data_IF_834918895618
#
_entry.id   IF_834918895618
#
_cell.length_a   1.000
_cell.length_b   1.000
_cell.length_c   1.000
_cell.angle_alpha   90.00
_cell.angle_beta   90.00
_cell.angle_gamma   90.00
#
_symmetry.space_group_name_H-M   'P 1'
#
loop_
_entity.id
_entity.type
_entity.pdbx_description
1 polymer ?
#
# COMPACT_ATOMS: atom_id res chain seq x y z
N UNK A 1 -26.78 27.45 1.24
CA UNK A 1 -26.30 26.27 1.90
C UNK A 1 -24.94 25.63 1.46
N UNK A 2 -23.88 25.81 1.88
CA UNK A 2 -23.07 25.19 1.55
C UNK A 2 -22.71 23.94 1.06
N UNK A 3 -21.43 23.45 0.18
CA UNK A 3 -20.29 23.49 0.75
C UNK A 3 -19.98 23.33 -0.91
N UNK A 4 -18.75 24.08 -1.91
CA UNK A 4 -17.60 24.23 -1.82
C UNK A 4 -16.78 22.94 -1.62
N UNK A 5 -16.50 21.92 -3.14
CA UNK A 5 -15.41 20.92 -2.77
C UNK A 5 -15.09 21.68 -4.34
N UNK A 6 -14.48 22.78 -4.15
CA UNK A 6 -13.25 23.10 -5.40
C UNK A 6 -12.28 22.48 -5.27
N UNK A 7 -12.04 22.24 -6.57
CA UNK A 7 -10.87 21.77 -6.98
C UNK A 7 -9.65 21.21 -5.85
N UNK A 8 -9.41 19.77 -6.33
CA UNK A 8 -8.12 19.15 -6.70
C UNK A 8 -7.90 18.54 -7.86
N UNK A 9 -8.32 18.15 -8.35
CA UNK A 9 -8.23 17.69 -10.06
C UNK A 9 -7.54 18.52 -11.04
N UNK A 10 -7.28 20.13 -10.18
CA UNK A 10 -6.32 20.81 -11.45
C UNK A 10 -4.97 20.87 -11.30
N UNK A 11 -4.25 20.30 -10.31
CA UNK A 11 -2.95 20.22 -9.81
C UNK A 11 -2.08 19.14 -9.85
N UNK A 12 -2.76 17.87 -9.94
CA UNK A 12 -1.47 16.78 -10.39
C UNK A 12 -1.35 16.22 -11.56
N UNK A 13 -0.15 16.24 -11.73
CA UNK A 13 0.23 15.52 -13.01
C UNK A 13 -0.47 14.53 -13.60
N UNK A 14 -0.99 14.68 -14.94
CA UNK A 14 -1.65 13.26 -15.58
C UNK A 14 -0.70 12.79 -15.70
N UNK A 15 0.47 12.27 -15.55
CA UNK A 15 0.96 10.97 -15.41
C UNK A 15 0.50 10.59 -14.02
N UNK A 16 1.04 11.14 -12.67
CA UNK A 16 0.45 10.66 -11.80
C UNK A 16 -1.38 9.78 -11.33
N UNK A 17 -1.76 11.15 -12.34
CA UNK A 17 -3.48 10.21 -12.02
C UNK A 17 -3.69 9.23 -12.75
N UNK A 18 -2.46 9.57 -13.68
CA UNK A 18 -2.67 8.14 -14.95
C UNK A 18 -2.41 6.53 -14.29
N UNK A 19 -1.30 6.96 -13.56
CA UNK A 19 -0.48 5.90 -12.94
C UNK A 19 -1.68 5.28 -11.97
N UNK A 20 -2.45 5.89 -11.41
CA UNK A 20 -3.45 5.42 -9.75
C UNK A 20 -4.37 5.43 -10.50
N UNK A 21 -4.95 5.53 -11.69
CA UNK A 21 -5.99 4.76 -12.69
C UNK A 21 -6.07 3.58 -13.17
N UNK A 22 -4.63 3.19 -13.40
CA UNK A 22 -3.92 1.88 -14.26
C UNK A 22 -3.89 1.13 -13.16
N UNK A 23 -3.50 1.11 -11.93
CA UNK A 23 -3.35 0.65 -10.69
C UNK A 23 -4.94 0.43 -10.56
N UNK A 24 -5.70 1.35 -9.95
CA UNK A 24 -7.22 0.40 -10.12
C UNK A 24 -7.65 -0.47 -11.27
N UNK A 25 -7.23 -0.10 -12.03
CA UNK A 25 -7.91 -0.88 -13.19
C UNK A 25 -7.32 -2.19 -13.34
N UNK A 26 -5.90 -2.26 -12.85
CA UNK A 26 -5.09 -3.63 -13.09
C UNK A 26 -5.27 -4.24 -11.43
N UNK A 27 -5.90 -3.95 -10.60
CA UNK A 27 -6.20 -4.11 -9.09
C UNK A 27 -7.23 -4.71 -8.85
N UNK A 28 -8.22 -4.02 -9.43
CA UNK A 28 -9.87 -4.34 -9.39
C UNK A 28 -10.73 -5.50 -9.99
N UNK A 29 -9.69 -5.68 -10.97
CA UNK A 29 -10.20 -7.17 -11.31
C UNK A 29 -9.98 -8.69 -10.39
N UNK A 30 -9.37 -8.70 -9.51
CA UNK A 30 -8.78 -10.22 -8.34
C UNK A 30 -9.66 -10.53 -7.98
N UNK A 31 -10.82 -9.85 -7.57
CA UNK A 31 -11.30 -10.41 -6.37
C UNK A 31 -13.05 -11.40 -7.30
N UNK A 32 -12.45 -12.24 -7.53
CA UNK A 32 -13.64 -13.62 -7.47
C UNK A 32 -13.00 -15.08 -7.35
N UNK A 33 -13.40 -15.60 -6.15
CA UNK A 33 -13.03 -16.61 -5.38
C UNK A 33 -13.15 -16.43 -3.79
N UNK A 34 -14.60 -16.65 -3.15
CA UNK A 34 -14.64 -17.40 -2.31
C UNK A 34 -14.17 -18.68 -2.17
N UNK A 35 -13.05 -18.65 -1.85
CA UNK A 35 -11.69 -20.03 -1.59
C UNK A 35 -10.43 -19.00 -0.85
N UNK A 36 -10.41 -20.22 0.47
CA UNK A 36 -9.56 -19.92 1.62
C UNK A 36 -8.70 -19.17 1.19
N UNK A 37 -8.79 -17.55 2.43
CA UNK A 37 -7.94 -16.98 2.66
C UNK A 37 -6.28 -17.50 2.48
N UNK A 38 -5.70 -16.58 1.04
CA UNK A 38 -4.39 -17.28 0.89
C UNK A 38 -3.52 -16.58 1.60
N UNK A 39 -2.18 -17.37 2.33
CA UNK A 39 -1.01 -16.90 2.52
C UNK A 39 -0.64 -15.07 1.60
N UNK A 40 -0.03 -13.96 2.18
CA UNK A 40 0.35 -13.01 1.49
C UNK A 40 1.98 -13.39 0.87
N UNK A 41 1.89 -13.08 -0.20
CA UNK A 41 3.73 -13.84 -0.74
C UNK A 41 4.39 -12.48 -0.47
N UNK A 42 5.42 -12.84 -0.44
CA UNK A 42 6.65 -11.07 -0.39
C UNK A 42 6.15 -10.23 -1.76
N UNK A 43 5.40 -10.22 -2.39
CA UNK A 43 5.06 -9.00 -3.46
C UNK A 43 4.20 -8.58 -3.08
N UNK A 44 3.28 -9.54 -2.45
CA UNK A 44 1.50 -8.52 -2.28
C UNK A 44 2.38 -7.80 -0.81
N UNK A 45 3.14 -8.10 0.28
CA UNK A 45 3.51 -7.87 1.42
C UNK A 45 4.02 -6.01 0.84
N UNK A 46 5.06 -6.17 -0.55
CA UNK A 46 5.62 -5.29 -0.65
C UNK A 46 4.67 -4.20 -1.35
N UNK A 47 3.83 -4.64 -1.56
CA UNK A 47 2.64 -3.69 -2.84
C UNK A 47 1.51 -3.22 -1.55
N UNK A 48 1.05 -3.99 -0.51
CA UNK A 48 0.80 -3.37 0.91
C UNK A 48 1.55 -2.29 1.46
N UNK A 49 2.90 -2.32 1.46
CA UNK A 49 4.14 -1.60 2.01
C UNK A 49 3.77 -0.41 1.65
N UNK A 50 3.87 -0.24 0.14
CA UNK A 50 3.88 1.02 -1.03
C UNK A 50 2.68 1.54 -0.66
N UNK A 51 1.55 0.90 -0.97
CA UNK A 51 0.48 1.80 -0.31
C UNK A 51 0.06 2.44 0.78
N UNK A 52 0.52 1.66 2.12
CA UNK A 52 0.59 2.27 3.43
C UNK A 52 1.06 3.46 3.17
N UNK A 53 2.75 3.44 2.55
CA UNK A 53 3.72 4.47 2.83
C UNK A 53 3.23 5.38 1.75
N UNK A 54 2.97 5.29 0.53
CA UNK A 54 2.73 6.26 -0.69
C UNK A 54 4.42 6.39 -1.27
N UNK A 55 5.36 5.17 -0.97
CA UNK A 55 6.44 4.94 -1.21
C UNK A 55 7.40 5.98 -0.17
N UNK A 56 6.59 6.90 0.79
CA UNK A 56 7.80 7.41 1.74
C UNK A 56 7.30 6.78 3.33
N UNK A 57 8.85 6.79 3.97
CA UNK A 57 8.45 6.35 5.03
C UNK A 57 8.78 7.78 5.78
N UNK A 58 8.13 7.89 6.80
CA UNK A 58 7.69 9.16 7.79
C UNK A 58 7.95 8.99 8.81
N UNK A 59 8.11 9.57 10.13
CA UNK A 59 8.21 9.31 11.49
C UNK A 59 6.92 9.14 12.00
N UNK A 60 5.84 9.80 11.01
CA UNK A 60 4.53 9.16 11.53
C UNK A 60 3.76 7.64 11.12
N UNK A 61 4.13 7.24 9.99
CA UNK A 61 3.83 6.11 9.48
C UNK A 61 4.65 4.86 9.99
N UNK A 62 6.02 4.88 10.51
CA UNK A 62 7.19 3.82 10.62
C UNK A 62 6.49 3.33 12.05
N UNK A 63 5.68 3.83 12.66
CA UNK A 63 5.46 3.25 14.47
C UNK A 63 3.92 2.21 13.93
N UNK A 64 3.05 2.44 12.95
CA UNK A 64 1.92 2.04 12.56
C UNK A 64 2.26 0.89 11.15
N UNK A 65 3.37 1.03 10.84
CA UNK A 65 3.09 0.53 9.64
C UNK A 65 3.31 -1.08 9.64
N UNK A 66 3.60 -2.09 10.55
CA UNK A 66 3.16 -3.35 10.69
C UNK A 66 1.86 -3.78 10.69
N UNK A 67 0.90 -2.89 11.14
CA UNK A 67 -0.53 -2.79 12.08
C UNK A 67 -1.07 -2.32 10.72
N UNK A 68 -0.92 -1.13 9.96
CA UNK A 68 -1.61 -0.59 8.24
C UNK A 68 -1.45 -1.80 7.76
N UNK A 69 -0.35 -2.55 6.98
CA UNK A 69 0.11 -3.45 6.43
C UNK A 69 -0.61 -4.91 6.41
N UNK A 70 -0.94 -5.48 7.61
CA UNK A 70 -1.77 -6.17 8.31
C UNK A 70 -3.38 -5.81 7.93
N UNK A 71 -3.77 -4.81 7.98
CA UNK A 71 -5.14 -4.18 8.10
C UNK A 71 -5.62 -4.34 6.27
N UNK A 72 -4.55 -3.91 5.52
CA UNK A 72 -4.50 -3.62 4.12
C UNK A 72 -4.45 -4.65 3.70
N UNK A 73 -4.15 -5.85 3.94
CA UNK A 73 -3.49 -7.58 3.39
C UNK A 73 -5.49 -7.80 3.90
N UNK A 74 -5.38 -7.88 4.93
CA UNK A 74 -6.63 -8.56 5.41
C UNK A 74 -7.90 -7.82 4.88
N UNK A 75 -7.90 -6.78 4.34
CA UNK A 75 -9.18 -5.84 3.18
C UNK A 75 -9.39 -6.69 2.25
N UNK A 76 -7.78 -6.93 1.62
CA UNK A 76 -7.74 -7.44 0.15
C UNK A 76 -7.99 -9.01 0.88
N UNK A 77 -8.37 -9.52 1.51
CA UNK A 77 -8.95 -10.87 1.58
C UNK A 77 -7.52 -11.61 1.88
N UNK A 78 -6.39 -11.76 2.51
CA UNK A 78 -5.45 -12.49 2.91
C UNK A 78 -5.52 -12.90 4.59
N UNK A 79 -4.97 -14.07 4.20
CA UNK A 79 -4.39 -14.21 6.19
C UNK A 79 -3.14 -13.94 6.47
N UNK A 80 -3.12 -13.40 7.38
CA UNK A 80 -2.43 -12.70 8.07
C UNK A 80 -1.39 -13.12 8.98
N UNK A 81 -1.71 -14.50 9.31
CA UNK A 81 -1.57 -15.15 10.71
C UNK A 81 -0.14 -15.46 10.72
N UNK A 82 0.54 -15.39 9.51
CA UNK A 82 1.66 -16.00 9.54
C UNK A 82 2.88 -15.17 9.09
N UNK A 83 1.64 -13.65 9.42
CA UNK A 83 2.79 -12.71 8.72
C UNK A 83 3.29 -11.78 10.39
N UNK A 84 4.88 -11.60 10.58
CA UNK A 84 5.19 -11.07 11.24
C UNK A 84 5.77 -9.73 11.11
N UNK A 85 6.35 -8.78 12.29
CA UNK A 85 6.98 -7.73 12.06
C UNK A 85 8.12 -7.60 11.50
N UNK A 86 9.14 -8.56 11.48
CA UNK A 86 10.35 -8.73 11.50
C UNK A 86 10.34 -8.74 9.94
N UNK A 87 9.26 -9.57 9.43
CA UNK A 87 9.42 -10.12 8.27
C UNK A 87 9.16 -8.95 7.00
N UNK A 88 8.16 -7.87 7.77
CA UNK A 88 7.46 -6.66 7.09
C UNK A 88 8.74 -5.88 7.27
N UNK A 89 9.32 -5.44 8.61
CA UNK A 89 10.81 -4.90 8.56
C UNK A 89 11.99 -5.03 7.15
N UNK A 90 12.16 -6.46 7.32
CA UNK A 90 13.07 -7.21 6.16
C UNK A 90 12.93 -6.42 4.49
N UNK A 91 11.66 -6.15 4.58
CA UNK A 91 11.45 -6.06 2.94
C UNK A 91 11.27 -4.45 2.93
N UNK A 92 10.63 -3.73 4.43
CA UNK A 92 10.96 -2.41 4.07
C UNK A 92 12.56 -2.08 4.01
N UNK A 93 13.56 -2.38 4.62
CA UNK A 93 14.84 -2.77 4.66
C UNK A 93 15.53 -2.89 3.09
N UNK A 94 15.13 -3.59 2.39
CA UNK A 94 15.45 -4.04 1.14
C UNK A 94 14.86 -2.73 -0.22
N UNK A 95 13.61 -2.62 0.29
CA UNK A 95 12.93 -1.48 -0.55
C UNK A 95 13.35 -0.36 -0.54
N UNK A 96 14.03 0.01 0.87
CA UNK A 96 15.47 1.75 0.84
C UNK A 96 16.10 1.38 0.41
N UNK A 97 16.63 -0.03 0.07
CA UNK A 97 18.22 -0.04 -0.23
C UNK A 97 18.00 0.23 -1.71
N UNK A 98 17.05 -0.48 -2.56
CA UNK A 98 17.06 -0.31 -3.72
C UNK A 98 16.31 0.69 -4.12
N UNK A 99 16.33 2.11 -3.42
CA UNK A 99 15.26 3.39 -3.53
C UNK A 99 13.90 3.41 -3.85
N UNK A 100 13.48 2.11 -4.21
CA UNK A 100 11.81 1.84 -4.12
C UNK A 100 11.43 2.80 -3.16
N UNK A 101 11.83 2.86 -1.66
CA UNK A 101 11.04 3.43 -0.87
C UNK A 101 12.36 4.77 -0.39
N UNK A 102 11.47 5.62 -0.42
CA UNK A 102 12.17 6.86 0.66
C UNK A 102 12.11 7.75 2.07
N UNK A 103 13.39 7.47 2.14
CA UNK A 103 12.97 7.65 4.01
C UNK A 103 13.09 8.80 4.29
N UNK A 104 11.77 9.84 4.86
CA UNK A 104 12.09 11.31 5.11
C UNK A 104 11.73 11.20 6.98
N UNK A 105 12.78 11.16 7.72
CA UNK A 105 12.27 10.96 9.26
C UNK A 105 12.43 12.21 9.65
#
# INVERSE_FOLDING_TARGET
>A
MSDNIGRYDDFLPEDLVKEVKEYEERFSKKSRGKGRARFPSNEDIVDAIINVTGSILTRYNINDLYINVIDYLKSQGFDTSALTESRVERLVSSLLKKGVLSKKL
#
